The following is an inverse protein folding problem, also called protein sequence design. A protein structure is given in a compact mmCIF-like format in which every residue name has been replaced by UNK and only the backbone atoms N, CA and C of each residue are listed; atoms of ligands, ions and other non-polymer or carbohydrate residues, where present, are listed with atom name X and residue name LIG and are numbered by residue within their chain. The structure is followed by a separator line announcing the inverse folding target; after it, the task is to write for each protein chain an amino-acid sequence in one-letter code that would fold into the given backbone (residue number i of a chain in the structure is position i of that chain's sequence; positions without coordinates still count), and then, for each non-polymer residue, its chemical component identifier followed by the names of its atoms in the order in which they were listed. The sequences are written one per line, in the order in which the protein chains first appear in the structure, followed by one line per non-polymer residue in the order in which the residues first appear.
data_IF_238858350528
#
_entry.id   IF_238858350528
#
_cell.length_a   1.000
_cell.length_b   1.000
_cell.length_c   1.000
_cell.angle_alpha   90.00
_cell.angle_beta   90.00
_cell.angle_gamma   90.00
#
_symmetry.space_group_name_H-M   'P 1'
#
loop_
_entity.id
_entity.type
_entity.pdbx_description
1 polymer ?
#
# COMPACT_ATOMS: atom_id res chain seq x y z
N UNK A 1 27.16 21.64 26.17
CA UNK A 1 26.37 22.38 25.66
C UNK A 1 25.82 22.02 23.93
N UNK A 2 27.15 21.98 23.16
CA UNK A 2 27.01 21.60 21.61
C UNK A 2 26.56 20.14 21.60
N UNK A 3 26.94 19.20 22.52
CA UNK A 3 26.47 17.69 22.16
C UNK A 3 25.35 17.65 22.60
N UNK A 4 24.03 19.03 23.45
CA UNK A 4 22.91 18.30 24.02
C UNK A 4 22.11 18.94 22.55
N UNK A 5 22.56 20.07 22.36
CA UNK A 5 21.98 20.66 20.88
C UNK A 5 21.72 19.63 19.56
N UNK A 6 22.79 18.71 19.58
CA UNK A 6 23.44 18.01 18.50
C UNK A 6 21.80 16.94 18.64
N UNK A 7 21.60 16.43 20.23
CA UNK A 7 20.78 15.52 20.72
C UNK A 7 19.12 15.55 20.29
N UNK A 8 18.83 16.56 20.36
CA UNK A 8 17.83 17.06 20.40
C UNK A 8 17.19 17.81 19.10
N UNK A 9 18.21 18.12 18.16
CA UNK A 9 18.45 17.94 16.55
C UNK A 9 17.58 16.59 15.76
N UNK A 10 19.05 15.94 16.41
CA UNK A 10 18.55 14.25 15.57
C UNK A 10 16.90 13.92 16.27
N UNK A 11 17.09 13.59 17.36
CA UNK A 11 15.42 13.45 18.24
C UNK A 11 14.45 14.21 17.65
N UNK A 12 14.47 15.50 17.13
CA UNK A 12 13.27 16.24 16.46
C UNK A 12 12.88 15.93 14.81
N UNK A 13 13.99 15.93 14.15
CA UNK A 13 14.08 15.29 12.70
C UNK A 13 13.80 13.11 12.38
N UNK A 14 13.98 12.80 13.64
CA UNK A 14 13.42 11.66 14.15
C UNK A 14 11.65 11.42 14.44
N UNK A 15 11.16 12.29 15.37
CA UNK A 15 10.34 12.65 15.42
C UNK A 15 9.18 13.01 14.10
N UNK A 16 9.78 13.92 13.28
CA UNK A 16 9.44 14.42 12.43
C UNK A 16 9.16 13.60 10.85
N UNK A 17 10.01 12.58 11.23
CA UNK A 17 10.09 11.46 10.00
C UNK A 17 9.09 10.57 10.07
N UNK A 18 8.61 10.19 11.64
CA UNK A 18 7.93 9.39 11.61
C UNK A 18 6.23 9.81 11.48
N UNK A 19 6.45 11.01 11.98
CA UNK A 19 4.88 12.02 11.59
C UNK A 19 4.38 11.62 10.27
N UNK A 20 5.18 11.73 9.27
CA UNK A 20 5.37 11.87 8.04
C UNK A 20 4.84 10.38 7.73
N UNK A 21 5.38 9.29 8.09
CA UNK A 21 4.85 7.73 8.05
C UNK A 21 3.19 7.62 8.26
N UNK A 22 2.40 8.40 9.15
CA UNK A 22 1.14 8.52 9.46
C UNK A 22 -0.05 8.62 8.13
N UNK A 23 -0.24 7.61 7.52
CA UNK A 23 -0.56 7.64 6.38
C UNK A 23 -2.19 8.42 6.54
N UNK A 24 -2.47 8.54 5.67
CA UNK A 24 -4.34 9.36 5.17
C UNK A 24 -4.88 8.70 6.06
N UNK A 25 -5.50 8.82 7.11
CA UNK A 25 -6.51 7.56 7.81
C UNK A 25 -7.56 7.52 7.12
N UNK A 26 -8.05 6.42 6.15
CA UNK A 26 -8.79 5.44 5.77
C UNK A 26 -10.13 6.05 6.44
N UNK A 27 -10.55 6.64 6.87
CA UNK A 27 -11.70 6.16 7.85
C UNK A 27 -12.61 7.93 7.99
N UNK A 28 -13.74 7.61 7.02
CA UNK A 28 -14.28 8.60 6.64
C UNK A 28 -15.68 8.47 5.33
N UNK A 29 -16.91 8.70 5.43
CA UNK A 29 -17.94 8.17 4.61
C UNK A 29 -17.94 8.77 3.29
N UNK A 30 -16.89 9.67 3.23
CA UNK A 30 -16.07 9.91 1.31
C UNK A 30 -14.91 8.55 0.93
N UNK A 31 -14.71 7.55 0.72
CA UNK A 31 -14.08 6.63 0.37
C UNK A 31 -13.47 7.16 -0.68
N UNK A 32 -12.12 7.37 -0.89
CA UNK A 32 -11.04 8.47 -1.79
C UNK A 32 -10.44 6.76 -2.48
N UNK A 33 -10.08 7.31 -3.92
CA UNK A 33 -9.49 6.80 -4.93
C UNK A 33 -8.49 5.73 -3.94
N UNK A 34 -7.84 6.41 -3.35
CA UNK A 34 -6.25 5.32 -2.59
C UNK A 34 -6.49 5.08 -1.59
N UNK A 35 -7.61 5.19 -0.80
CA UNK A 35 -8.14 4.41 0.01
C UNK A 35 -8.77 2.95 0.00
N UNK A 36 -9.40 3.14 -1.11
CA UNK A 36 -10.22 2.09 -2.03
C UNK A 36 -9.23 1.15 -2.19
N UNK A 37 -7.87 1.60 -2.88
CA UNK A 37 -6.83 0.82 -3.52
C UNK A 37 -6.27 -0.12 -2.23
N UNK A 38 -5.93 1.04 -0.96
CA UNK A 38 -5.51 0.20 -0.10
C UNK A 38 -6.50 -1.01 0.96
N UNK A 39 -7.73 -0.51 0.67
CA UNK A 39 -8.46 -1.41 1.45
C UNK A 39 -8.57 -2.92 0.56
N UNK A 40 -8.49 -3.22 -0.87
CA UNK A 40 -8.66 -3.90 -1.70
C UNK A 40 -7.26 -4.85 -1.19
N UNK A 41 -6.15 -3.87 -1.27
CA UNK A 41 -5.02 -4.68 -1.12
C UNK A 41 -5.19 -5.35 0.32
N UNK A 42 -5.24 -4.87 1.70
CA UNK A 42 -5.37 -5.28 2.85
C UNK A 42 -6.15 -6.39 3.07
N UNK A 43 -7.62 -6.65 2.41
CA UNK A 43 -8.49 -7.50 2.84
C UNK A 43 -8.32 -8.93 2.26
N UNK A 44 -7.76 -8.29 1.01
CA UNK A 44 -7.75 -9.94 -0.05
C UNK A 44 -6.21 -10.50 0.21
N UNK A 45 -4.81 -9.76 0.55
CA UNK A 45 -3.57 -10.40 1.33
C UNK A 45 -4.17 -11.09 2.40
N UNK A 46 -4.86 -10.09 3.43
CA UNK A 46 -5.40 -10.65 4.89
C UNK A 46 -5.80 -12.16 4.43
N UNK A 47 -7.24 -12.21 3.50
CA UNK A 47 -7.65 -13.45 3.02
C UNK A 47 -6.58 -14.76 2.81
N UNK A 48 -6.11 -14.06 1.56
CA UNK A 48 -5.04 -15.34 1.10
C UNK A 48 -3.80 -16.05 2.52
N UNK A 49 -3.43 -15.06 3.18
CA UNK A 49 -2.76 -15.01 4.45
C UNK A 49 -3.35 -16.00 5.33
N UNK A 50 -4.84 -15.88 5.66
CA UNK A 50 -5.92 -16.60 6.45
C UNK A 50 -5.50 -18.32 5.37
N UNK A 51 -6.21 -18.42 4.44
CA UNK A 51 -6.24 -19.24 3.61
C UNK A 51 -5.34 -20.29 3.53
N UNK A 52 -3.60 -19.35 3.28
CA UNK A 52 -2.41 -20.28 3.06
C UNK A 52 -1.84 -20.68 4.58
N UNK A 53 -1.80 -19.73 5.38
CA UNK A 53 -1.50 -19.77 6.99
C UNK A 53 -0.24 -19.51 7.04
N UNK A 54 0.51 -18.38 5.87
CA UNK A 54 1.31 -17.46 5.46
C UNK A 54 1.31 -16.87 4.53
N UNK A 55 2.70 -15.45 4.54
CA UNK A 55 2.16 -14.47 3.54
C UNK A 55 2.47 -14.83 1.91
N UNK A 56 1.42 -14.59 1.18
CA UNK A 56 1.23 -14.88 0.13
C UNK A 56 2.57 -14.77 -0.78
N UNK A 57 3.34 -15.88 -1.37
CA UNK A 57 4.95 -15.66 -2.26
C UNK A 57 5.69 -15.87 -1.23
N UNK A 58 6.04 -16.60 -0.23
CA UNK A 58 6.72 -17.17 1.14
C UNK A 58 7.44 -18.43 -0.14
N UNK A 59 6.38 -19.57 -0.57
CA UNK A 59 7.12 -20.49 -0.35
C UNK A 59 6.84 -20.86 -1.85
N UNK A 60 6.15 -19.82 -2.86
CA UNK A 60 6.39 -19.77 -4.45
C UNK A 60 6.08 -18.57 -5.12
N UNK A 61 6.37 -18.18 -6.42
CA UNK A 61 5.70 -16.94 -6.77
C UNK A 61 4.36 -17.26 -7.72
N UNK A 62 3.75 -17.88 -7.75
CA UNK A 62 2.37 -18.68 -8.19
C UNK A 62 1.46 -18.20 -6.70
N UNK A 63 1.70 -18.41 -5.34
CA UNK A 63 0.75 -17.80 -4.24
C UNK A 63 0.95 -15.96 -4.59
N UNK A 64 2.08 -15.65 -4.84
CA UNK A 64 1.85 -14.15 -4.98
C UNK A 64 1.19 -13.97 -6.30
N UNK A 65 1.01 -14.50 -7.12
CA UNK A 65 0.73 -14.05 -8.28
C UNK A 65 -0.86 -14.10 -8.59
N UNK A 66 -1.84 -15.31 -7.84
CA UNK A 66 -2.78 -15.39 -7.40
C UNK A 66 -3.28 -14.57 -7.02
N UNK A 67 -3.04 -14.52 -5.48
CA UNK A 67 -3.12 -13.21 -4.21
C UNK A 67 -3.50 -11.78 -5.25
N UNK A 68 -2.39 -11.49 -6.14
CA UNK A 68 -2.07 -10.06 -7.23
C UNK A 68 -3.13 -9.88 -8.08
N UNK A 69 -3.54 -11.07 -8.70
CA UNK A 69 -4.61 -11.15 -9.52
C UNK A 69 -6.31 -11.01 -8.52
N UNK A 70 -6.47 -11.92 -7.12
CA UNK A 70 -7.43 -11.15 -6.71
C UNK A 70 -7.54 -9.75 -6.12
N UNK A 71 -6.44 -9.10 -5.80
CA UNK A 71 -6.16 -7.67 -5.52
C UNK A 71 -6.38 -7.05 -6.82
N UNK A 72 -6.12 -7.27 -7.81
CA UNK A 72 -6.56 -6.57 -9.20
C UNK A 72 -7.65 -6.62 -9.12
N UNK A 73 -8.55 -7.60 -9.41
CA UNK A 73 -10.02 -7.72 -9.43
C UNK A 73 -10.49 -7.03 -8.27
N UNK A 74 -10.72 -7.13 -7.26
CA UNK A 74 -10.87 -6.18 -6.32
C UNK A 74 -11.32 -4.51 -6.62
N UNK A 75 -9.64 -4.64 -6.80
CA UNK A 75 -9.60 -2.81 -7.28
C UNK A 75 -10.21 -2.53 -8.79
N UNK A 76 -10.34 -3.52 -9.75
CA UNK A 76 -11.41 -3.03 -10.62
C UNK A 76 -12.58 -2.66 -10.50
N UNK A 77 -13.52 -3.85 -9.84
CA UNK A 77 -14.39 -3.86 -9.42
C UNK A 77 -15.00 -2.76 -8.67
N UNK A 78 -14.23 -2.59 -7.24
CA UNK A 78 -14.94 -1.66 -6.37
C UNK A 78 -14.51 -0.37 -6.67
N UNK A 79 -13.06 -0.23 -7.42
CA UNK A 79 -12.20 1.24 -7.25
C UNK A 79 -12.57 1.85 -8.44
N UNK A 80 -12.61 1.23 -9.50
CA UNK A 80 -13.00 2.22 -10.85
C UNK A 80 -13.60 3.48 -10.78
N UNK A 81 -15.21 3.22 -9.92
CA UNK A 81 -15.78 4.24 -10.10
C UNK A 81 -15.35 5.47 -9.16
N UNK A 82 -14.07 5.25 -8.21
CA UNK A 82 -13.67 6.15 -7.27
C UNK A 82 -12.52 6.56 -7.98
N UNK A 83 -11.94 6.32 -8.45
CA UNK A 83 -10.51 6.30 -9.57
C UNK A 83 -11.37 7.15 -10.95
N UNK A 84 -11.30 8.29 -10.88
CA UNK A 84 -10.78 8.78 -12.50
C UNK A 84 -10.27 8.17 -13.01
N UNK A 85 -9.95 7.56 -14.28
CA UNK A 85 -9.42 7.32 -15.53
C UNK A 85 -7.85 8.14 -15.36
N UNK A 86 -7.15 8.37 -14.71
CA UNK A 86 -5.72 8.84 -14.77
C UNK A 86 -4.84 7.75 -15.05
N UNK A 87 -4.89 7.86 -16.03
CA UNK A 87 -3.68 7.27 -17.70
C UNK A 87 -2.80 7.66 -16.89
N UNK A 88 -1.68 7.12 -16.05
CA UNK A 88 -0.22 6.99 -15.86
C UNK A 88 0.19 6.06 -16.59
N UNK A 89 0.82 6.49 -17.88
CA UNK A 89 2.01 5.86 -18.05
C UNK A 89 2.74 5.53 -17.22
N UNK A 90 2.80 3.94 -17.24
CA UNK A 90 3.71 3.31 -16.08
C UNK A 90 5.19 3.38 -17.15
N UNK A 91 5.96 4.29 -16.91
CA UNK A 91 7.18 4.42 -17.75
C UNK A 91 8.27 2.73 -17.63
N UNK A 92 7.81 1.90 -16.88
CA UNK A 92 8.68 1.05 -17.11
C UNK A 92 7.76 -0.09 -17.53
N UNK A 93 6.43 -0.73 -17.69
CA UNK A 93 6.25 -2.12 -17.93
C UNK A 93 6.61 -2.26 -19.48
N UNK A 94 7.15 -1.27 -20.20
CA UNK A 94 7.30 -1.45 -21.21
C UNK A 94 8.71 -2.18 -21.93
N UNK A 95 9.80 -2.98 -21.07
CA UNK A 95 10.56 -3.65 -21.17
C UNK A 95 10.57 -5.43 -20.78
N UNK A 96 9.44 -5.92 -20.75
CA UNK A 96 9.21 -7.38 -20.13
C UNK A 96 8.37 -7.96 -21.27
N UNK A 97 8.46 -7.50 -22.74
CA UNK A 97 7.75 -7.97 -23.94
C UNK A 97 8.78 -8.70 -24.50
#
# INVERSE_FOLDING_TARGET
MRNFIFVILCSYVLLISLTTIRGDECDGETQSCKCCKLDCWHSKAEQATDELGHIPGENNEEEALNTLKLIKKCVTEKCTQLCKAQFRPRPFFNLMQ
#
